data_IF_464232593997
#
_entry.id   IF_464232593997
#
_cell.length_a   1.000
_cell.length_b   1.000
_cell.length_c   1.000
_cell.angle_alpha   90.00
_cell.angle_beta   90.00
_cell.angle_gamma   90.00
#
_symmetry.space_group_name_H-M   'P 1'
#
loop_
_entity.id
_entity.type
_entity.pdbx_description
1 polymer ?
#
# COMPACT_ATOMS: atom_id res chain seq x y z
N UNK A 1 -40.29 -26.17 -20.87
CA UNK A 1 -39.95 -25.51 -19.73
C UNK A 1 -38.74 -25.97 -18.24
N UNK A 2 -37.99 -25.59 -19.23
CA UNK A 2 -36.49 -25.50 -19.06
C UNK A 2 -36.07 -24.42 -18.98
N UNK A 3 -35.91 -23.31 -20.15
CA UNK A 3 -35.59 -22.22 -20.25
C UNK A 3 -35.89 -21.36 -18.95
N UNK A 4 -36.71 -21.57 -17.81
CA UNK A 4 -37.16 -20.97 -16.84
C UNK A 4 -35.90 -21.39 -15.30
N UNK A 5 -35.33 -22.18 -15.95
CA UNK A 5 -34.71 -22.95 -14.16
C UNK A 5 -33.14 -22.16 -14.17
N UNK A 6 -32.72 -21.63 -15.39
CA UNK A 6 -31.56 -21.37 -15.42
C UNK A 6 -30.88 -19.89 -14.97
N UNK A 7 -32.01 -19.22 -13.96
CA UNK A 7 -31.95 -17.95 -13.30
C UNK A 7 -31.92 -18.31 -11.59
N UNK A 8 -30.70 -18.50 -11.03
CA UNK A 8 -30.64 -17.93 -9.82
C UNK A 8 -29.18 -18.72 -9.29
N UNK A 9 -28.27 -18.99 -10.72
CA UNK A 9 -26.76 -18.79 -10.22
C UNK A 9 -26.09 -17.48 -9.99
N UNK A 10 -26.05 -16.91 -8.96
CA UNK A 10 -25.15 -15.38 -8.92
C UNK A 10 -23.60 -15.47 -9.12
N UNK A 11 -23.73 -14.45 -9.86
CA UNK A 11 -22.47 -14.29 -10.98
C UNK A 11 -20.90 -14.60 -9.63
N UNK A 12 -20.53 -15.10 -9.93
CA UNK A 12 -19.42 -15.33 -8.91
C UNK A 12 -18.72 -14.42 -8.71
N UNK A 13 -18.02 -14.12 -7.40
CA UNK A 13 -17.88 -13.17 -6.91
C UNK A 13 -16.33 -12.74 -7.10
N UNK A 14 -16.23 -11.02 -7.48
CA UNK A 14 -15.20 -10.52 -8.24
C UNK A 14 -14.16 -9.88 -7.25
N UNK A 15 -14.87 -10.34 -6.36
CA UNK A 15 -13.69 -9.78 -5.24
C UNK A 15 -14.02 -10.71 -3.60
N UNK A 16 -13.18 -11.22 -2.37
CA UNK A 16 -13.77 -11.71 -1.51
C UNK A 16 -12.74 -10.77 -0.73
N UNK A 17 -13.32 -10.90 0.34
CA UNK A 17 -12.60 -10.36 1.72
C UNK A 17 -12.76 -11.13 3.00
N UNK A 18 -11.59 -11.74 3.24
CA UNK A 18 -11.18 -12.94 4.24
C UNK A 18 -10.55 -12.24 5.56
N UNK A 19 -11.09 -12.44 7.18
CA UNK A 19 -10.43 -12.16 8.12
C UNK A 19 -9.52 -13.06 8.34
N UNK A 20 -8.25 -12.50 8.96
CA UNK A 20 -7.37 -12.95 8.88
C UNK A 20 -7.07 -14.46 9.79
N UNK A 21 -7.18 -15.37 10.17
CA UNK A 21 -6.89 -16.31 10.90
C UNK A 21 -6.05 -15.76 12.53
N UNK A 22 -4.84 -14.63 11.98
CA UNK A 22 -4.23 -13.73 13.35
C UNK A 22 -4.84 -13.05 13.52
N UNK A 23 -5.92 -13.08 13.27
CA UNK A 23 -7.33 -11.53 14.19
C UNK A 23 -7.30 -12.28 15.72
N UNK A 24 -7.06 -14.05 16.12
CA UNK A 24 -7.50 -14.06 16.88
C UNK A 24 -5.78 -14.24 17.98
N UNK A 25 -5.13 -14.35 17.32
CA UNK A 25 -3.39 -14.26 17.55
C UNK A 25 -3.86 -12.84 18.79
N UNK A 26 -3.72 -12.08 16.98
CA UNK A 26 -3.41 -10.45 17.78
C UNK A 26 -4.62 -10.09 19.10
N UNK A 27 -5.88 -10.76 19.17
CA UNK A 27 -6.71 -10.69 19.91
C UNK A 27 -6.28 -11.16 21.73
N UNK A 28 -5.75 -11.97 21.52
CA UNK A 28 -4.55 -13.19 22.50
C UNK A 28 -3.86 -11.75 22.84
N UNK A 29 -3.31 -11.51 22.17
CA UNK A 29 -1.58 -10.66 22.35
C UNK A 29 -2.23 -9.17 22.85
N UNK A 30 -3.16 -8.83 22.54
CA UNK A 30 -3.69 -7.79 23.11
C UNK A 30 -4.23 -7.68 24.31
N UNK A 31 -4.99 -8.39 24.77
CA UNK A 31 -5.50 -8.83 26.52
C UNK A 31 -4.55 -9.30 27.31
N UNK A 32 -3.25 -10.10 26.50
CA UNK A 32 -2.17 -9.98 27.35
C UNK A 32 -1.30 -9.08 27.96
N UNK A 33 -0.75 -8.42 26.46
CA UNK A 33 -0.29 -6.67 26.61
C UNK A 33 -1.12 -5.58 27.14
N UNK A 34 -2.44 -5.72 27.00
CA UNK A 34 -3.24 -4.78 28.45
C UNK A 34 -3.31 -4.95 29.60
N UNK A 35 -3.50 -6.09 29.84
CA UNK A 35 -3.27 -6.55 31.42
C UNK A 35 -1.63 -6.13 32.07
N UNK A 36 -0.62 -6.76 30.87
CA UNK A 36 0.44 -5.96 31.84
C UNK A 36 0.48 -4.30 32.15
N UNK A 37 0.06 -3.54 30.57
CA UNK A 37 -0.02 -2.51 31.39
C UNK A 37 -0.81 -1.81 32.24
N UNK A 38 -2.09 -2.20 32.47
CA UNK A 38 -2.83 -2.19 33.85
C UNK A 38 -2.12 -2.54 34.96
N UNK A 39 -1.27 -3.51 35.31
CA UNK A 39 -0.46 -3.86 36.29
C UNK A 39 0.43 -2.99 36.62
N UNK A 40 1.27 -2.43 35.34
CA UNK A 40 1.77 -1.58 35.49
C UNK A 40 1.90 -0.23 35.81
N UNK A 41 0.45 0.35 35.23
CA UNK A 41 -0.42 1.67 35.66
C UNK A 41 -0.63 1.30 37.23
N UNK A 42 -1.38 0.45 37.65
CA UNK A 42 -1.60 0.19 39.23
C UNK A 42 -0.42 0.15 39.61
N UNK A 43 0.44 -0.48 39.82
CA UNK A 43 2.14 -0.68 40.30
C UNK A 43 2.71 1.34 40.60
N UNK A 44 2.51 1.98 39.40
CA UNK A 44 2.93 3.52 39.78
C UNK A 44 2.16 4.13 40.51
N UNK A 45 0.77 3.86 40.11
CA UNK A 45 -0.39 4.64 40.96
C UNK A 45 -0.02 3.81 42.75
N UNK A 46 0.37 3.17 42.96
CA UNK A 46 0.34 2.38 44.96
C UNK A 46 1.43 2.91 45.10
N UNK A 47 3.09 3.14 44.37
CA UNK A 47 4.14 3.56 44.40
C UNK A 47 3.57 5.16 44.96
N UNK A 48 3.39 6.10 44.07
CA UNK A 48 2.97 7.42 44.20
C UNK A 48 1.86 7.59 45.47
N UNK A 49 1.12 6.62 45.53
CA UNK A 49 -0.06 7.10 47.20
C UNK A 49 1.25 6.79 48.15
N UNK A 50 1.51 5.74 48.39
CA UNK A 50 3.03 5.50 48.95
C UNK A 50 3.82 6.75 49.11
N UNK A 51 4.27 7.27 48.30
CA UNK A 51 4.67 8.64 48.50
C UNK A 51 4.18 9.69 49.06
N UNK A 52 2.86 9.83 48.53
CA UNK A 52 2.32 10.62 49.16
C UNK A 52 1.45 10.60 50.36
N UNK A 53 1.77 9.39 51.18
CA UNK A 53 1.26 8.96 52.27
C UNK A 53 1.61 8.90 52.91
N UNK A 54 3.65 8.40 52.96
CA UNK A 54 4.54 8.45 53.93
C UNK A 54 5.46 9.89 54.32
N UNK A 55 4.78 10.78 53.54
CA UNK A 55 5.13 12.58 54.18
C UNK A 55 5.11 13.25 55.09
N UNK A 56 5.12 12.20 55.92
CA UNK A 56 5.15 12.20 57.33
C UNK A 56 7.21 12.08 57.45
N UNK A 57 7.77 11.66 57.07
CA UNK A 57 9.34 11.29 56.92
C UNK A 57 10.28 11.46 55.85
N UNK A 58 10.46 12.63 55.89
CA UNK A 58 11.77 12.90 54.79
C UNK A 58 11.93 12.04 53.20
N UNK A 59 10.80 12.41 52.59
CA UNK A 59 10.91 11.71 51.06
C UNK A 59 11.60 12.69 50.31
N UNK A 60 12.36 12.58 49.01
CA UNK A 60 13.62 13.53 48.66
C UNK A 60 12.45 13.83 47.51
N UNK A 61 11.78 15.02 47.19
CA UNK A 61 10.86 15.70 46.19
C UNK A 61 11.33 15.09 45.28
N UNK A 62 12.77 14.56 44.79
CA UNK A 62 13.41 13.99 43.39
C UNK A 62 12.27 13.00 43.35
N UNK A 63 12.25 12.08 43.98
CA UNK A 63 11.68 10.39 44.18
C UNK A 63 9.91 10.76 43.47
N UNK A 64 9.31 12.07 43.94
CA UNK A 64 8.09 12.47 43.55
C UNK A 64 8.25 12.75 42.11
N UNK A 65 8.77 13.67 41.91
CA UNK A 65 8.89 13.95 40.49
C UNK A 65 9.50 13.26 39.59
N UNK A 66 10.81 11.98 39.63
CA UNK A 66 10.69 10.82 39.29
C UNK A 66 9.34 9.75 39.06
N UNK A 67 8.96 9.62 39.60
CA UNK A 67 7.63 8.92 39.92
C UNK A 67 6.40 9.37 39.07
N UNK A 68 5.97 10.74 39.32
CA UNK A 68 5.19 11.71 38.48
C UNK A 68 5.98 11.12 36.97
N UNK A 69 6.71 11.75 36.43
CA UNK A 69 7.16 11.89 35.36
C UNK A 69 7.14 10.55 34.27
N UNK A 70 7.62 9.19 34.98
CA UNK A 70 7.72 7.99 34.77
C UNK A 70 5.72 7.61 34.43
N UNK A 71 5.40 7.70 35.39
CA UNK A 71 3.42 7.41 35.44
C UNK A 71 2.97 8.06 34.05
N UNK A 72 3.81 9.52 34.01
CA UNK A 72 2.78 10.26 32.68
C UNK A 72 3.47 9.22 31.24
N UNK A 73 4.64 9.49 31.41
CA UNK A 73 5.55 8.27 30.24
C UNK A 73 5.19 7.42 29.61
N UNK A 74 4.40 6.55 30.76
CA UNK A 74 3.79 5.11 30.64
C UNK A 74 2.60 5.50 30.21
N UNK A 75 1.43 6.27 30.94
CA UNK A 75 0.11 7.11 30.33
C UNK A 75 0.44 7.27 28.77
N UNK A 76 1.58 8.04 28.14
CA UNK A 76 1.74 8.15 27.43
C UNK A 76 1.75 7.16 25.76
N UNK A 77 3.05 6.46 26.11
CA UNK A 77 3.23 5.03 25.96
C UNK A 77 2.43 4.07 25.83
N UNK A 78 1.03 3.83 26.78
CA UNK A 78 0.04 3.08 26.87
C UNK A 78 -1.18 3.66 26.02
N UNK A 79 -1.64 4.40 25.87
CA UNK A 79 -1.97 5.80 24.78
C UNK A 79 -1.88 5.26 23.20
N UNK A 80 -0.49 5.21 22.80
CA UNK A 80 0.47 5.08 21.29
C UNK A 80 -0.35 3.44 21.57
N UNK A 81 -0.21 2.84 22.09
CA UNK A 81 -0.22 1.37 21.99
C UNK A 81 -1.43 0.92 21.65
N UNK A 82 -2.29 1.37 22.49
CA UNK A 82 -4.00 1.11 22.11
C UNK A 82 -4.57 1.73 20.97
N UNK A 83 -4.20 3.30 20.42
CA UNK A 83 -4.15 3.76 19.45
C UNK A 83 -3.63 2.77 18.16
N UNK A 84 -2.24 1.97 18.29
CA UNK A 84 -2.00 1.35 16.92
C UNK A 84 -2.53 0.07 16.99
N UNK A 85 -2.88 -0.64 18.56
CA UNK A 85 -3.32 -1.81 18.13
C UNK A 85 -4.79 -2.20 17.77
N UNK A 86 -5.78 -0.84 18.02
CA UNK A 86 -6.81 -1.28 17.07
C UNK A 86 -6.82 -1.15 15.59
N UNK A 87 -5.93 -1.01 15.17
CA UNK A 87 -5.65 -1.72 13.68
C UNK A 87 -5.31 -3.18 13.43
N UNK A 88 -4.82 -3.84 14.74
CA UNK A 88 -4.07 -5.15 14.40
C UNK A 88 -5.35 -6.18 14.90
N UNK A 89 -6.72 -5.56 15.21
CA UNK A 89 -7.55 -6.14 16.19
C UNK A 89 -8.53 -7.64 15.16
N UNK A 90 -8.42 -6.96 13.70
CA UNK A 90 -9.09 -7.22 13.02
C UNK A 90 -8.83 -7.34 11.58
N UNK A 91 -7.38 -7.58 10.96
CA UNK A 91 -6.54 -7.99 9.78
C UNK A 91 -7.73 -8.37 8.68
N UNK A 92 -8.05 -7.87 7.56
CA UNK A 92 -8.83 -8.26 6.53
C UNK A 92 -8.02 -8.68 5.39
N UNK A 93 -8.10 -9.14 4.49
CA UNK A 93 -7.43 -9.83 3.26
C UNK A 93 -8.53 -9.96 2.31
N UNK A 94 -7.95 -8.95 1.12
CA UNK A 94 -8.77 -8.44 -0.02
C UNK A 94 -8.18 -9.98 -1.09
N UNK A 95 -9.13 -10.50 -1.90
CA UNK A 95 -8.18 -10.78 -2.96
C UNK A 95 -9.26 -10.95 -4.49
N UNK A 96 -8.61 -10.52 -5.31
CA UNK A 96 -9.33 -10.00 -6.33
C UNK A 96 -9.24 -11.20 -7.64
N UNK A 97 -10.59 -11.16 -8.76
CA UNK A 97 -10.67 -12.10 -9.52
C UNK A 97 -10.55 -11.30 -10.86
N UNK A 98 -9.87 -10.55 -11.35
CA UNK A 98 -9.32 -9.82 -12.80
C UNK A 98 -10.16 -10.42 -14.09
N UNK A 99 -9.68 -12.00 -14.15
CA UNK A 99 -9.90 -12.97 -14.91
C UNK A 99 -11.66 -12.95 -15.37
N UNK A 100 -12.39 -12.73 -14.00
CA UNK A 100 -13.71 -12.82 -14.45
C UNK A 100 -14.74 -11.20 -14.75
N UNK A 101 -13.62 -10.85 -14.97
CA UNK A 101 -14.56 -9.44 -15.17
C UNK A 101 -15.19 -9.42 -16.25
N UNK A 102 -14.41 -9.63 -17.28
CA UNK A 102 -14.75 -9.80 -18.44
C UNK A 102 -15.91 -10.96 -18.57
N UNK A 103 -16.35 -11.93 -18.06
CA UNK A 103 -17.68 -12.60 -17.97
C UNK A 103 -18.90 -11.81 -17.45
N UNK A 104 -18.51 -10.95 -16.52
CA UNK A 104 -19.66 -9.67 -15.70
C UNK A 104 -19.74 -8.21 -16.30
N UNK A 105 -19.05 -7.97 -17.20
CA UNK A 105 -18.84 -6.78 -17.65
C UNK A 105 -18.22 -6.50 -19.16
N UNK A 106 -18.72 -5.95 -20.09
CA UNK A 106 -17.88 -5.90 -20.99
C UNK A 106 -16.50 -4.52 -21.35
N UNK A 107 -15.51 -5.26 -21.61
CA UNK A 107 -14.58 -3.23 -21.95
C UNK A 107 -15.60 -1.99 -22.66
N UNK A 108 -16.45 -2.24 -22.88
CA UNK A 108 -17.13 -1.07 -23.40
C UNK A 108 -18.20 -0.20 -22.01
N UNK A 109 -18.23 -1.01 -21.16
CA UNK A 109 -18.65 -0.68 -19.99
C UNK A 109 -18.08 -0.64 -18.88
N UNK A 110 -16.58 -0.63 -18.76
CA UNK A 110 -15.40 0.31 -18.14
C UNK A 110 -15.30 1.66 -17.73
N UNK A 111 -15.10 1.73 -16.58
CA UNK A 111 -15.27 3.76 -16.16
C UNK A 111 -14.41 3.95 -17.02
N UNK A 112 -14.45 5.19 -17.18
CA UNK A 112 -13.03 6.22 -17.74
C UNK A 112 -12.10 6.37 -16.42
N UNK A 113 -11.10 6.15 -16.68
CA UNK A 113 -9.48 6.42 -15.73
C UNK A 113 -8.72 7.57 -15.94
N UNK A 114 -8.44 8.14 -15.47
CA UNK A 114 -7.66 9.44 -15.17
C UNK A 114 -6.52 9.24 -14.08
N UNK A 115 -4.98 9.26 -15.01
CA UNK A 115 -4.04 9.17 -14.33
C UNK A 115 -3.58 10.46 -14.07
N UNK A 116 -2.82 10.91 -12.97
CA UNK A 116 -2.18 12.10 -12.73
C UNK A 116 -0.70 11.46 -12.05
N UNK A 117 0.53 12.28 -13.02
CA UNK A 117 1.71 12.14 -12.58
C UNK A 117 2.02 13.08 -12.11
N UNK A 118 2.26 13.74 -11.00
CA UNK A 118 2.57 14.94 -10.43
C UNK A 118 4.56 14.78 -10.12
N UNK A 119 4.97 15.97 -10.87
CA UNK A 119 6.94 15.94 -10.62
C UNK A 119 7.21 17.77 -10.31
N UNK A 120 8.20 17.77 -9.44
CA UNK A 120 8.26 18.67 -8.78
C UNK A 120 9.80 19.42 -8.98
N UNK A 121 10.70 18.38 -8.96
CA UNK A 121 12.07 18.86 -9.37
C UNK A 121 12.95 18.34 -10.53
N UNK A 122 13.12 18.21 -11.40
CA UNK A 122 14.19 17.52 -12.67
C UNK A 122 15.28 17.06 -12.17
N UNK A 123 16.24 17.19 -11.15
CA UNK A 123 17.72 16.96 -10.43
C UNK A 123 16.71 16.00 -9.55
N UNK A 124 15.91 15.75 -8.66
CA UNK A 124 15.38 15.03 -7.63
C UNK A 124 14.59 13.67 -8.18
N UNK A 125 13.96 14.40 -9.01
CA UNK A 125 12.94 13.50 -10.30
C UNK A 125 13.15 13.37 -11.22
N UNK A 126 14.15 12.41 -11.93
CA UNK A 126 14.81 12.53 -12.91
C UNK A 126 13.61 12.27 -14.30
N UNK A 127 13.75 13.27 -14.90
CA UNK A 127 12.38 13.52 -16.09
C UNK A 127 12.34 11.69 -16.75
N UNK A 128 13.53 11.35 -17.04
CA UNK A 128 13.42 10.13 -17.67
C UNK A 128 12.63 8.62 -16.90
N UNK A 129 12.59 9.01 -15.38
CA UNK A 129 11.90 8.20 -14.63
C UNK A 129 10.27 8.66 -14.32
N UNK A 130 10.18 9.96 -15.28
CA UNK A 130 8.61 10.34 -14.81
C UNK A 130 8.03 9.79 -16.66
N UNK A 131 9.04 10.00 -17.28
CA UNK A 131 8.39 9.09 -18.89
C UNK A 131 8.42 7.90 -18.87
N UNK A 132 9.05 7.26 -18.19
CA UNK A 132 8.69 5.94 -17.93
C UNK A 132 7.90 5.07 -17.31
N UNK A 133 7.31 6.16 -15.88
CA UNK A 133 6.04 5.99 -15.28
C UNK A 133 4.77 6.21 -16.26
N UNK A 134 4.99 7.20 -17.31
CA UNK A 134 3.81 7.45 -17.98
C UNK A 134 3.64 6.71 -19.58
N UNK A 135 4.42 6.46 -19.70
CA UNK A 135 4.67 5.45 -20.57
C UNK A 135 4.21 3.97 -20.30
N UNK A 136 4.16 3.34 -18.88
CA UNK A 136 4.14 2.35 -18.16
C UNK A 136 2.35 2.60 -18.29
N UNK A 137 1.84 3.21 -17.76
CA UNK A 137 0.64 4.15 -17.50
C UNK A 137 -0.10 3.84 -18.89
N UNK A 138 0.11 4.40 -19.95
CA UNK A 138 -0.06 4.31 -21.42
C UNK A 138 -0.25 3.07 -21.90
N UNK A 139 0.84 2.18 -21.68
CA UNK A 139 0.83 0.84 -22.26
C UNK A 139 -0.04 -0.21 -21.17
N UNK A 140 -1.20 0.16 -20.30
CA UNK A 140 -2.21 -0.57 -19.40
C UNK A 140 -3.04 -1.40 -20.36
N UNK A 141 -3.49 -2.35 -19.85
CA UNK A 141 -4.30 -3.40 -20.56
C UNK A 141 -5.85 -2.92 -20.64
N UNK A 142 -6.08 -2.07 -21.08
CA UNK A 142 -7.48 -1.12 -20.70
C UNK A 142 -7.68 -0.34 -22.19
N UNK A 143 -9.24 -0.09 -22.39
CA UNK A 143 -9.70 0.74 -23.35
C UNK A 143 -8.76 1.98 -23.93
N UNK A 144 -7.75 2.40 -24.74
CA UNK A 144 -7.44 3.53 -24.66
C UNK A 144 -7.92 4.61 -24.97
N UNK A 145 -9.57 4.71 -25.46
CA UNK A 145 -10.33 5.48 -25.06
C UNK A 145 -10.71 5.72 -23.43
N UNK A 146 -10.60 5.46 -22.68
CA UNK A 146 -10.93 5.65 -21.58
C UNK A 146 -9.60 5.97 -20.46
N UNK A 147 -8.57 5.62 -20.97
CA UNK A 147 -7.27 6.15 -19.93
C UNK A 147 -6.84 7.21 -20.49
N UNK A 148 -6.71 8.33 -19.80
CA UNK A 148 -6.46 9.79 -19.82
C UNK A 148 -5.27 9.68 -18.73
N UNK A 149 -3.52 10.66 -19.13
CA UNK A 149 -2.50 10.56 -18.04
C UNK A 149 -2.49 11.88 -18.45
N UNK A 150 -2.11 12.35 -17.21
CA UNK A 150 -1.80 13.80 -16.78
C UNK A 150 -0.89 14.50 -16.28
N UNK A 151 -0.10 15.11 -16.69
CA UNK A 151 1.14 15.05 -15.93
C UNK A 151 1.20 16.70 -15.56
N UNK A 152 1.56 16.73 -14.15
CA UNK A 152 1.69 17.98 -13.88
C UNK A 152 2.91 18.49 -13.82
N UNK A 153 4.06 19.26 -13.93
CA UNK A 153 5.52 19.61 -13.74
C UNK A 153 5.04 20.82 -12.70
N UNK A 154 5.41 20.77 -10.95
CA UNK A 154 5.15 21.78 -10.77
C UNK A 154 6.55 22.67 -10.30
N UNK A 155 7.58 21.73 -11.05
CA UNK A 155 8.78 22.55 -11.19
C UNK A 155 8.99 23.27 -12.37
N UNK A 156 8.10 23.38 -13.16
CA UNK A 156 7.88 24.27 -14.70
C UNK A 156 9.06 23.67 -15.50
N UNK A 157 9.58 23.00 -15.22
CA UNK A 157 11.05 22.24 -16.11
C UNK A 157 11.09 22.04 -17.57
N UNK A 158 12.09 23.16 -18.30
CA UNK A 158 11.94 22.62 -20.27
C UNK A 158 12.81 20.99 -20.44
N UNK A 159 13.41 20.69 -19.37
CA UNK A 159 13.84 19.37 -19.01
C UNK A 159 13.02 18.05 -19.07
N UNK A 160 12.15 18.49 -18.38
CA UNK A 160 10.63 17.52 -18.15
C UNK A 160 9.71 18.12 -19.43
N UNK A 161 9.74 19.08 -19.81
CA UNK A 161 8.92 19.25 -21.36
C UNK A 161 9.44 18.66 -22.15
N UNK A 162 10.71 18.81 -22.42
CA UNK A 162 11.61 18.17 -23.63
C UNK A 162 11.86 16.48 -23.28
N UNK A 163 11.66 15.74 -22.74
CA UNK A 163 11.85 14.79 -22.00
C UNK A 163 10.43 14.19 -22.81
N UNK A 164 8.86 14.67 -22.24
CA UNK A 164 7.63 14.11 -22.86
C UNK A 164 7.89 14.20 -24.14
N UNK A 165 8.16 15.22 -24.86
CA UNK A 165 7.59 15.54 -26.30
C UNK A 165 8.83 14.05 -26.89
N UNK A 166 9.91 13.98 -26.52
CA UNK A 166 10.42 12.66 -27.15
C UNK A 166 9.66 11.57 -26.83
N UNK A 167 9.30 11.44 -25.60
CA UNK A 167 8.84 10.60 -25.16
C UNK A 167 7.26 9.56 -26.29
N UNK A 168 6.46 11.39 -26.41
CA UNK A 168 5.87 10.96 -27.23
C UNK A 168 5.84 10.17 -28.53
N UNK A 169 7.11 10.68 -29.09
CA UNK A 169 7.48 9.99 -30.41
C UNK A 169 7.70 8.55 -30.09
N UNK A 170 8.15 8.16 -29.09
CA UNK A 170 8.64 6.99 -28.78
C UNK A 170 7.63 6.03 -28.30
N UNK A 171 6.22 6.81 -27.78
CA UNK A 171 5.25 6.18 -27.36
C UNK A 171 4.54 5.35 -28.71
N UNK A 172 4.52 5.94 -29.51
CA UNK A 172 4.26 5.66 -30.95
C UNK A 172 4.80 4.51 -31.46
N UNK A 173 6.51 4.29 -30.81
CA UNK A 173 6.24 2.83 -31.53
C UNK A 173 6.44 1.61 -30.27
N UNK A 174 6.64 2.13 -28.98
CA UNK A 174 6.43 1.11 -27.34
C UNK A 174 5.12 0.78 -27.25
N UNK A 175 3.78 1.80 -27.76
CA UNK A 175 2.83 1.11 -26.65
C UNK A 175 2.50 0.10 -27.84
N UNK A 176 2.35 0.04 -29.24
CA UNK A 176 1.79 -0.94 -29.78
C UNK A 176 2.65 -2.65 -29.81
N UNK A 177 3.87 -2.02 -29.80
CA UNK A 177 5.16 -2.87 -29.43
C UNK A 177 4.57 -3.78 -27.87
N UNK A 178 3.99 -3.18 -27.30
CA UNK A 178 3.78 -3.92 -25.51
C UNK A 178 2.22 -4.62 -25.79
N UNK A 179 0.95 -4.01 -26.70
CA UNK A 179 0.07 -4.39 -27.04
C UNK A 179 0.10 -6.25 -27.61
N UNK A 180 1.07 -5.90 -29.14
CA UNK A 180 1.71 -7.14 -29.88
C UNK A 180 2.26 -8.38 -29.19
N UNK A 181 3.02 -7.66 -28.39
CA UNK A 181 4.18 -9.34 -27.29
C UNK A 181 3.60 -9.66 -26.16
N UNK A 182 2.30 -8.88 -25.70
CA UNK A 182 2.06 -9.09 -24.24
C UNK A 182 2.86 -9.05 -23.47
N UNK A 183 3.37 -7.73 -23.52
CA UNK A 183 4.55 -7.16 -22.38
C UNK A 183 3.99 -6.95 -21.20
N UNK A 184 4.47 -7.61 -19.80
CA UNK A 184 3.88 -7.57 -18.63
C UNK A 184 4.90 -6.36 -17.71
N UNK A 185 6.03 -6.24 -17.84
CA UNK A 185 6.66 -5.25 -17.67
C UNK A 185 6.98 -3.90 -18.87
N UNK A 186 5.78 -3.30 -18.49
CA UNK A 186 5.56 -1.57 -19.39
C UNK A 186 6.17 -0.73 -19.24
N UNK A 187 7.19 -0.84 -18.22
CA UNK A 187 8.10 0.39 -17.70
C UNK A 187 9.40 -0.07 -18.98
N UNK A 188 9.63 0.81 -19.77
CA UNK A 188 10.70 0.94 -20.75
C UNK A 188 12.32 0.35 -20.31
N UNK A 189 12.38 1.20 -19.04
CA UNK A 189 13.57 0.82 -18.64
C UNK A 189 13.63 -0.46 -17.78
N UNK A 190 12.65 -0.80 -17.22
CA UNK A 190 12.47 -2.12 -16.38
C UNK A 190 12.37 -2.99 -17.67
N UNK A 191 11.78 -3.35 -18.89
CA UNK A 191 12.32 -4.36 -19.56
C UNK A 191 13.47 -4.24 -19.85
N UNK A 192 13.87 -3.81 -20.51
CA UNK A 192 15.63 -3.36 -20.80
C UNK A 192 16.23 -3.78 -19.97
N UNK A 193 16.42 -3.23 -19.20
CA UNK A 193 17.71 -3.77 -18.01
C UNK A 193 16.80 -5.44 -17.45
N UNK A 194 15.58 -5.99 -17.57
CA UNK A 194 15.53 -7.25 -17.31
C UNK A 194 16.54 -7.95 -18.64
N UNK A 195 15.98 -7.80 -19.78
CA UNK A 195 16.41 -8.39 -20.79
C UNK A 195 17.74 -7.93 -21.08
N UNK A 196 18.49 -7.13 -20.52
CA UNK A 196 20.12 -7.37 -20.64
C UNK A 196 20.71 -8.35 -19.89
N UNK A 197 19.61 -8.70 -18.66
CA UNK A 197 19.99 -10.57 -18.20
C UNK A 197 20.00 -11.50 -18.79
N UNK A 198 19.46 -11.41 -19.94
CA UNK A 198 18.68 -12.71 -20.68
C UNK A 198 19.61 -13.04 -21.93
N UNK A 199 20.20 -12.50 -21.79
CA UNK A 199 21.54 -12.60 -22.80
C UNK A 199 22.54 -13.74 -22.35
N UNK A 200 22.20 -15.52 -22.55
CA UNK A 200 23.14 -16.44 -22.66
C UNK A 200 22.92 -17.72 -21.45
N UNK A 201 22.60 -17.12 -20.16
CA UNK A 201 22.32 -17.71 -19.38
C UNK A 201 20.58 -18.62 -18.55
N UNK A 202 20.02 -17.99 -19.11
CA UNK A 202 18.69 -18.46 -18.50
C UNK A 202 17.83 -19.57 -19.39
N UNK A 203 18.19 -20.31 -20.73
CA UNK A 203 17.68 -21.22 -21.20
C UNK A 203 18.27 -22.62 -20.59
N UNK A 204 18.76 -22.92 -19.45
CA UNK A 204 19.45 -24.18 -19.13
C UNK A 204 18.54 -24.54 -17.90
N UNK A 205 17.66 -23.65 -17.34
CA UNK A 205 16.95 -23.89 -15.99
C UNK A 205 15.88 -23.72 -16.52
N UNK A 206 14.55 -24.00 -17.14
CA UNK A 206 13.17 -24.61 -16.94
C UNK A 206 12.93 -25.90 -17.74
N UNK A 207 13.63 -26.46 -17.48
CA UNK A 207 13.53 -28.38 -17.96
C UNK A 207 13.32 -28.74 -16.56
N UNK A 208 12.04 -28.76 -16.20
CA UNK A 208 11.22 -30.14 -15.22
C UNK A 208 10.09 -29.70 -14.65
#
# INVERSE_FOLDING_TARGET
>A
MEALLRSTAAAPPLHAAKISRLAVSNRIFAAVYASAIITLLYHHLETLAHHLHSSSTTTTMSSLFISLALLIADLILAFMWATTQSFRMRPVYRTESPERLEEVVKESDFPAMDVFICTADPFKEPPMGVVNTALSVMAYDYPVEKVSVYVSDDGGSALTLFAFVEAAKFAAHWLPFCRKNDVVDRSPEVYFAANDCRSSETEKIKVK
#
